data_IF_195395828316
#
_entry.id   IF_195395828316
#
_cell.length_a   1.000
_cell.length_b   1.000
_cell.length_c   1.000
_cell.angle_alpha   90.00
_cell.angle_beta   90.00
_cell.angle_gamma   90.00
#
_symmetry.space_group_name_H-M   'P 1'
#
loop_
_entity.id
_entity.type
_entity.pdbx_description
1 polymer ?
#
# COMPACT_ATOMS: atom_id res chain seq x y z
N UNK A 1 -2.03 22.09 -12.41
CA UNK A 1 -2.12 21.09 -12.27
C UNK A 1 -2.39 20.38 -11.51
N UNK A 2 -2.14 20.17 -11.36
CA UNK A 2 -2.31 19.67 -10.59
C UNK A 2 -1.71 18.91 -10.32
N UNK A 3 -1.65 18.85 -9.91
CA UNK A 3 -1.00 17.89 -9.27
C UNK A 3 -1.42 17.00 -8.65
N UNK A 4 -1.51 16.34 -9.03
CA UNK A 4 -1.50 15.55 -8.27
C UNK A 4 -1.66 14.89 -7.52
N UNK A 5 -0.74 14.33 -8.08
CA UNK A 5 0.19 13.13 -7.34
C UNK A 5 0.32 12.83 -6.19
N UNK A 6 -0.21 13.40 -5.53
CA UNK A 6 -0.14 12.93 -3.82
C UNK A 6 -0.61 11.91 -2.99
N UNK A 7 -1.32 11.30 -4.05
CA UNK A 7 -2.31 9.84 -3.38
C UNK A 7 -1.59 8.35 -4.30
N UNK A 8 -1.68 7.63 -3.61
CA UNK A 8 -1.24 6.18 -4.13
C UNK A 8 -2.25 5.96 -5.26
N UNK A 9 -1.73 4.74 -6.27
CA UNK A 9 -2.94 4.45 -7.23
C UNK A 9 -4.06 3.54 -6.60
N UNK A 10 -5.12 4.02 -7.29
CA UNK A 10 -5.98 3.91 -6.54
C UNK A 10 -6.60 2.01 -6.43
N UNK A 11 -7.03 1.90 -5.23
CA UNK A 11 -7.08 0.59 -4.90
C UNK A 11 -8.51 -0.02 -4.95
N UNK A 12 -8.65 -1.41 -5.23
CA UNK A 12 -7.59 -2.53 -5.16
C UNK A 12 -6.62 -2.54 -5.48
N UNK A 13 -5.69 -2.83 -5.30
CA UNK A 13 -4.37 -3.88 -6.04
C UNK A 13 -4.92 -5.08 -6.23
N UNK A 14 -4.13 -5.60 -6.92
CA UNK A 14 -4.58 -7.21 -7.67
C UNK A 14 -3.05 -7.81 -8.45
N UNK A 15 -3.18 -9.08 -8.26
CA UNK A 15 -2.20 -9.64 -8.40
C UNK A 15 -2.77 -10.66 -9.99
N UNK A 16 -1.74 -10.22 -10.40
CA UNK A 16 -2.01 -10.39 -12.03
C UNK A 16 -0.79 -11.49 -12.45
N UNK A 17 -1.40 -12.39 -13.08
CA UNK A 17 -0.36 -13.52 -13.70
C UNK A 17 -0.16 -13.69 -15.07
N UNK A 18 0.57 -13.41 -15.98
CA UNK A 18 0.63 -12.72 -17.10
C UNK A 18 2.23 -14.19 -17.63
N UNK A 19 1.66 -15.14 -18.41
CA UNK A 19 2.37 -15.76 -18.68
C UNK A 19 3.44 -16.36 -17.25
N UNK A 20 4.69 -16.19 -17.13
CA UNK A 20 5.12 -16.88 -16.05
C UNK A 20 5.53 -15.64 -14.90
N UNK A 21 5.08 -14.59 -15.20
CA UNK A 21 5.13 -13.49 -14.37
C UNK A 21 4.12 -12.79 -13.65
N UNK A 22 4.44 -12.35 -12.44
CA UNK A 22 3.36 -11.50 -11.52
C UNK A 22 3.62 -10.22 -11.45
N UNK A 23 2.49 -9.81 -11.58
CA UNK A 23 2.11 -8.32 -11.50
C UNK A 23 1.35 -8.07 -10.42
N UNK A 24 1.50 -6.41 -10.37
CA UNK A 24 0.81 -5.47 -9.50
C UNK A 24 0.18 -4.23 -9.98
N UNK A 25 -1.19 -5.11 -10.08
CA UNK A 25 -2.32 -3.53 -10.79
C UNK A 25 -3.06 -3.61 -9.68
N UNK A 26 -3.14 -1.79 -10.14
CA UNK A 26 -4.05 -0.85 -9.72
C UNK A 26 -5.64 -1.18 -10.35
N UNK A 27 -6.64 -0.70 -9.84
CA UNK A 27 -7.99 -0.39 -10.24
C UNK A 27 -7.72 0.89 -11.72
N UNK A 28 -8.39 0.70 -12.29
CA UNK A 28 -8.87 2.09 -12.90
C UNK A 28 -9.78 2.83 -12.66
N UNK A 29 -9.82 4.05 -12.80
CA UNK A 29 -10.98 5.30 -12.27
C UNK A 29 -12.02 4.61 -13.07
N UNK A 30 -13.15 5.63 -13.32
CA UNK A 30 -14.40 5.07 -14.30
C UNK A 30 -14.05 6.17 -15.31
N UNK A 31 -13.33 7.09 -15.51
CA UNK A 31 -12.64 7.68 -16.82
C UNK A 31 -11.70 6.62 -17.70
N UNK A 32 -10.83 6.48 -16.78
CA UNK A 32 -9.49 5.91 -17.52
C UNK A 32 -10.57 4.12 -17.95
N UNK A 33 -11.29 3.51 -17.11
CA UNK A 33 -12.24 2.30 -17.66
C UNK A 33 -12.71 2.82 -19.21
N UNK A 34 -13.13 3.91 -19.32
CA UNK A 34 -14.05 4.43 -20.66
C UNK A 34 -12.81 4.60 -21.52
N UNK A 35 -11.88 4.62 -21.06
CA UNK A 35 -10.96 5.11 -22.33
C UNK A 35 -10.26 3.38 -22.23
N UNK A 36 -10.04 2.56 -21.32
CA UNK A 36 -9.28 1.27 -22.04
C UNK A 36 -10.29 0.35 -21.26
N UNK A 37 -11.20 0.24 -22.16
CA UNK A 37 -12.08 -0.48 -21.54
C UNK A 37 -11.97 -2.05 -21.33
N UNK A 38 -10.88 -3.02 -22.23
CA UNK A 38 -10.19 -4.13 -22.18
C UNK A 38 -8.66 -4.21 -21.23
N UNK A 39 -8.56 -3.20 -20.92
CA UNK A 39 -7.67 -3.59 -19.66
C UNK A 39 -7.52 -3.99 -18.14
N UNK A 40 -6.68 -4.29 -17.85
CA UNK A 40 -6.86 -4.99 -16.32
C UNK A 40 -6.98 -3.90 -15.10
N UNK A 41 -6.36 -2.81 -15.47
CA UNK A 41 -5.70 -1.24 -14.82
C UNK A 41 -4.35 -1.15 -15.18
N UNK A 42 -3.95 -0.32 -14.25
CA UNK A 42 -2.44 -0.40 -14.31
C UNK A 42 -1.20 -0.82 -13.40
N UNK A 43 -0.54 -0.95 -14.32
CA UNK A 43 0.81 -1.92 -13.51
C UNK A 43 1.27 -1.25 -12.51
N UNK A 44 1.25 -1.31 -11.46
CA UNK A 44 2.18 -0.73 -10.10
C UNK A 44 3.96 -2.00 -9.98
N UNK A 45 3.48 -2.58 -10.32
CA UNK A 45 4.89 -3.43 -10.04
C UNK A 45 5.31 -4.69 -10.74
N UNK A 46 5.99 -5.41 -10.92
CA UNK A 46 6.56 -6.61 -11.44
C UNK A 46 7.17 -7.46 -10.03
N UNK A 47 6.70 -8.73 -9.72
CA UNK A 47 7.26 -9.29 -8.85
C UNK A 47 8.19 -10.20 -9.04
N UNK A 48 9.51 -9.45 -8.28
CA UNK A 48 10.58 -10.44 -8.95
C UNK A 48 10.67 -11.81 -8.39
N UNK A 49 10.92 -12.84 -9.28
CA UNK A 49 11.76 -13.87 -8.64
C UNK A 49 12.61 -14.64 -8.17
N UNK A 50 12.95 -14.78 -7.00
CA UNK A 50 13.99 -15.11 -6.26
C UNK A 50 13.74 -16.63 -5.43
N UNK A 51 14.79 -17.24 -5.83
CA UNK A 51 14.57 -19.17 -5.40
C UNK A 51 14.04 -19.49 -3.48
N UNK A 52 14.70 -18.44 -3.13
CA UNK A 52 14.35 -18.37 -1.75
C UNK A 52 13.40 -17.94 -1.19
N UNK A 53 11.90 -17.53 -1.74
CA UNK A 53 11.19 -17.13 -1.23
C UNK A 53 10.23 -16.96 -2.17
N UNK A 54 8.50 -16.92 -1.89
CA UNK A 54 7.27 -17.09 -2.74
C UNK A 54 7.31 -16.03 -3.38
N UNK A 55 7.15 -16.07 -4.85
CA UNK A 55 6.60 -15.24 -5.66
C UNK A 55 5.36 -14.54 -4.98
N UNK A 56 4.31 -15.63 -5.04
CA UNK A 56 3.30 -15.57 -4.68
C UNK A 56 3.00 -15.16 -3.77
N UNK A 57 3.28 -15.34 -2.61
CA UNK A 57 3.15 -14.93 -0.79
C UNK A 57 3.75 -13.30 -1.13
N UNK A 58 4.64 -13.14 -1.88
CA UNK A 58 5.39 -11.67 -2.01
C UNK A 58 3.96 -10.61 -2.99
N UNK A 59 3.67 -11.21 -3.89
CA UNK A 59 2.48 -10.69 -4.88
C UNK A 59 1.46 -10.12 -3.68
N UNK A 60 1.40 -11.33 -2.72
CA UNK A 60 -0.05 -11.08 -2.30
C UNK A 60 0.29 -10.10 -1.36
N UNK A 61 0.99 -9.88 -0.64
CA UNK A 61 1.08 -9.08 0.43
C UNK A 61 1.63 -7.19 -0.11
N UNK A 62 1.81 -7.44 -1.42
CA UNK A 62 2.17 -6.19 -1.86
C UNK A 62 0.70 -5.56 -2.27
N UNK A 63 0.35 -6.39 -2.94
CA UNK A 63 -1.20 -6.25 -3.18
C UNK A 63 -2.21 -5.69 -2.12
N UNK A 64 -1.81 -6.08 -0.85
CA UNK A 64 -2.90 -6.47 0.05
C UNK A 64 -2.24 -4.98 1.53
N UNK A 65 -1.29 -3.95 0.42
CA UNK A 65 -0.55 -2.91 1.18
C UNK A 65 -1.90 -1.71 0.89
N UNK A 66 -2.55 -1.51 -0.06
CA UNK A 66 -3.56 -0.64 0.64
C UNK A 66 -4.32 0.00 1.80
N UNK A 67 -5.18 -1.72 1.55
CA UNK A 67 -5.95 -2.04 2.79
C UNK A 67 -5.17 -2.62 4.22
N UNK A 68 -3.80 -2.66 4.23
CA UNK A 68 -2.85 -2.67 5.24
C UNK A 68 -2.80 -1.46 5.65
N UNK A 69 -2.31 -0.67 4.85
CA UNK A 69 -2.16 1.05 5.27
C UNK A 69 -3.45 1.43 5.83
N UNK A 70 -4.65 1.56 5.65
CA UNK A 70 -6.06 1.72 5.95
C UNK A 70 -6.10 1.61 7.39
N UNK A 71 -5.54 -0.34 7.42
CA UNK A 71 -6.34 -0.22 8.97
C UNK A 71 -5.09 -0.16 9.43
N UNK A 72 -3.76 0.25 9.59
CA UNK A 72 -2.72 0.91 10.63
C UNK A 72 -3.22 2.07 10.57
N UNK A 73 -4.01 3.29 9.86
CA UNK A 73 -3.78 4.49 9.81
C UNK A 73 -5.53 4.66 10.85
N UNK A 74 -6.55 3.74 10.70
CA UNK A 74 -7.31 3.35 11.38
C UNK A 74 -7.33 3.05 13.06
N UNK A 75 -6.37 2.27 13.49
CA UNK A 75 -6.25 1.89 14.69
C UNK A 75 -5.04 2.36 15.46
N UNK A 76 -4.46 3.43 14.45
CA UNK A 76 -3.42 4.46 15.17
C UNK A 76 -4.32 5.65 15.70
N UNK A 77 -5.04 5.85 14.73
CA UNK A 77 -6.42 6.94 15.41
C UNK A 77 -7.28 6.42 16.61
N UNK A 78 -7.46 5.31 16.51
CA UNK A 78 -8.31 4.92 17.95
C UNK A 78 -7.69 4.90 18.82
N UNK A 79 -6.03 4.12 18.87
CA UNK A 79 -5.35 4.22 20.16
C UNK A 79 -4.48 5.63 20.87
N UNK A 80 -4.26 6.24 19.79
CA UNK A 80 -4.02 7.91 20.29
C UNK A 80 -5.90 8.41 20.91
N UNK A 81 -6.75 8.45 20.65
CA UNK A 81 -7.77 8.45 21.54
C UNK A 81 -8.16 8.46 22.18
N UNK A 82 -7.59 6.92 22.63
CA UNK A 82 -7.64 6.52 23.93
C UNK A 82 -6.39 6.46 24.96
N UNK A 83 -5.35 6.88 23.96
CA UNK A 83 -4.26 7.15 24.70
C UNK A 83 -3.86 6.92 26.32
N UNK A 84 -3.47 5.71 26.24
CA UNK A 84 -2.86 5.01 27.67
C UNK A 84 -2.16 6.15 28.84
N UNK A 85 -2.46 6.38 29.55
CA UNK A 85 -1.81 6.93 31.19
C UNK A 85 -0.70 6.40 31.36
N UNK A 86 -0.37 4.89 31.10
CA UNK A 86 1.15 4.47 31.14
C UNK A 86 2.05 4.73 30.10
N UNK A 87 3.58 5.54 30.18
CA UNK A 87 4.35 5.48 29.21
C UNK A 87 4.80 3.90 28.13
N UNK A 88 4.76 2.96 29.51
CA UNK A 88 5.54 1.75 28.91
C UNK A 88 4.37 1.03 28.40
N UNK A 89 2.80 0.87 28.36
CA UNK A 89 2.07 0.62 28.14
C UNK A 89 2.40 -0.42 26.83
N UNK A 90 1.45 -1.45 26.10
CA UNK A 90 1.50 -2.08 25.40
C UNK A 90 0.89 -1.11 24.15
N UNK A 91 -0.12 -0.48 24.38
CA UNK A 91 -0.90 0.38 23.89
C UNK A 91 0.04 1.24 23.11
N UNK A 92 1.16 2.12 24.36
CA UNK A 92 1.87 3.38 23.88
C UNK A 92 2.79 2.85 22.90
N UNK A 93 3.15 1.13 22.99
CA UNK A 93 3.85 0.47 22.06
C UNK A 93 3.85 0.63 20.97
N UNK A 94 1.97 0.10 20.62
CA UNK A 94 1.93 0.05 19.18
C UNK A 94 1.31 1.28 18.37
N UNK A 95 1.46 2.42 19.36
CA UNK A 95 1.02 3.31 18.80
C UNK A 95 2.89 3.75 17.85
N UNK A 96 3.58 3.49 19.04
CA UNK A 96 4.89 4.16 18.10
C UNK A 96 5.20 3.34 17.28
N UNK A 97 4.87 1.65 17.58
CA UNK A 97 4.79 0.99 15.89
C UNK A 97 3.98 1.49 14.47
N UNK A 98 3.01 1.33 15.06
CA UNK A 98 1.80 2.22 13.73
C UNK A 98 2.67 3.36 13.19
N UNK A 99 3.16 4.56 14.20
CA UNK A 99 3.52 5.80 13.39
C UNK A 99 4.80 5.54 12.63
N UNK A 100 5.59 4.91 13.27
CA UNK A 100 6.60 4.29 12.45
C UNK A 100 5.93 4.04 10.80
N UNK A 101 5.40 2.76 10.54
CA UNK A 101 4.98 1.91 9.74
C UNK A 101 4.20 3.19 8.86
N UNK A 102 3.53 3.79 9.32
CA UNK A 102 2.31 4.60 8.21
C UNK A 102 3.25 5.99 7.78
N UNK A 103 4.20 6.23 8.28
CA UNK A 103 4.99 7.03 7.99
C UNK A 103 5.94 6.75 7.24
N UNK A 104 6.26 5.75 7.17
CA UNK A 104 7.32 4.94 6.72
C UNK A 104 6.28 4.74 4.92
N UNK A 105 5.52 4.28 5.13
CA UNK A 105 4.60 3.94 4.15
C UNK A 105 4.28 5.33 3.21
N UNK A 106 4.15 6.50 3.96
CA UNK A 106 3.65 7.69 3.39
C UNK A 106 4.87 8.22 3.06
N UNK A 107 5.92 8.05 3.16
CA UNK A 107 6.99 9.02 2.93
C UNK A 107 7.52 9.23 1.55
N UNK A 108 7.61 10.07 1.19
CA UNK A 108 7.64 10.66 -0.12
C UNK A 108 9.49 11.19 -0.27
N UNK A 109 10.04 11.01 -1.17
CA UNK A 109 11.70 10.88 -1.12
C UNK A 109 11.55 12.59 -1.98
N UNK A 110 12.59 13.22 -1.18
CA UNK A 110 12.74 14.38 -2.05
C UNK A 110 13.73 14.25 -3.25
N UNK A 111 12.95 15.14 -4.03
CA UNK A 111 14.10 14.65 -5.24
C UNK A 111 15.46 15.50 -5.03
N UNK A 112 16.38 14.95 -5.50
CA UNK A 112 17.61 15.28 -5.27
C UNK A 112 18.37 16.11 -6.91
N UNK A 113 18.83 17.55 -6.33
CA UNK A 113 18.81 17.99 -7.60
C UNK A 113 20.77 18.19 -7.65
#
# INVERSE_FOLDING_TARGET
>A
MKNESATYSPSPWRVVRTNSDLYIYSAYSKAEKKRFPYSSGRVIAKVADYSAYSKGKNACLIAAAPELLTAAKLMLAYLKRKRPARSNSVENQLINILEKVVTNAEFEEEENR
#
